data_IF_547404294465
#
_entry.id   IF_547404294465
#
_cell.length_a   1.000
_cell.length_b   1.000
_cell.length_c   1.000
_cell.angle_alpha   90.00
_cell.angle_beta   90.00
_cell.angle_gamma   90.00
#
_symmetry.space_group_name_H-M   'P 1'
#
loop_
_entity.id
_entity.type
_entity.pdbx_description
1 polymer ?
#
# COMPACT_ATOMS: atom_id res chain seq x y z
N UNK A 1 -5.11 -16.58 15.31
CA UNK A 1 -6.17 -15.31 14.95
C UNK A 1 -7.13 -15.88 13.26
N UNK A 2 -8.17 -15.53 13.38
CA UNK A 2 -9.30 -16.01 12.04
C UNK A 2 -8.26 -15.80 11.05
N UNK A 3 -7.70 -14.70 10.94
CA UNK A 3 -6.71 -14.87 9.58
C UNK A 3 -6.10 -15.86 9.54
N UNK A 4 -4.97 -16.11 9.99
CA UNK A 4 -4.08 -17.71 10.40
C UNK A 4 -4.87 -18.76 10.25
N UNK A 5 -5.88 -18.72 10.93
CA UNK A 5 -6.79 -20.34 10.93
C UNK A 5 -7.52 -20.09 9.42
N UNK A 6 -7.73 -19.07 8.46
CA UNK A 6 -7.85 -18.98 7.03
C UNK A 6 -7.27 -19.33 6.28
N UNK A 7 -5.58 -19.31 6.63
CA UNK A 7 -4.38 -19.47 5.72
C UNK A 7 -4.10 -21.06 5.99
N UNK A 8 -4.17 -21.42 7.09
CA UNK A 8 -3.92 -22.75 7.71
C UNK A 8 -4.84 -23.77 6.95
N UNK A 9 -6.51 -23.42 6.89
CA UNK A 9 -7.07 -24.29 6.11
C UNK A 9 -6.88 -24.37 4.92
N UNK A 10 -6.04 -23.24 4.06
CA UNK A 10 -6.15 -22.96 3.07
C UNK A 10 -6.98 -22.46 2.22
N UNK A 11 -8.10 -21.10 2.83
CA UNK A 11 -8.63 -20.46 2.27
C UNK A 11 -7.70 -19.01 1.93
N UNK A 12 -7.09 -18.80 2.54
CA UNK A 12 -6.05 -17.88 2.23
C UNK A 12 -4.65 -17.96 1.33
N UNK A 13 -3.85 -17.27 0.58
CA UNK A 13 -2.50 -16.57 0.47
C UNK A 13 -1.86 -16.43 1.80
N UNK A 14 -0.56 -17.33 1.72
CA UNK A 14 0.03 -16.53 2.83
C UNK A 14 0.64 -14.96 2.47
N UNK A 15 0.96 -14.42 3.36
CA UNK A 15 1.22 -12.84 3.40
C UNK A 15 2.50 -12.93 4.09
N UNK A 16 3.08 -12.05 3.38
CA UNK A 16 4.63 -11.44 3.44
C UNK A 16 4.42 -10.01 3.39
N UNK A 17 5.08 -9.25 4.91
CA UNK A 17 5.31 -7.92 4.68
C UNK A 17 6.91 -7.48 5.01
N UNK A 18 6.89 -6.93 3.76
CA UNK A 18 8.19 -6.26 3.87
C UNK A 18 7.83 -4.19 3.49
N UNK A 19 8.55 -4.00 5.44
CA UNK A 19 8.20 -2.75 5.73
C UNK A 19 9.70 -1.90 5.38
N UNK A 20 9.50 -0.94 4.68
CA UNK A 20 10.61 -0.05 3.80
C UNK A 20 10.29 1.35 4.71
N UNK A 21 11.64 1.46 5.83
CA UNK A 21 11.67 2.63 6.40
C UNK A 21 12.52 3.71 5.48
N UNK A 22 11.68 4.85 4.79
CA UNK A 22 12.51 5.72 4.34
C UNK A 22 12.92 6.44 4.74
N UNK A 23 14.63 7.06 5.43
CA UNK A 23 15.28 7.94 5.79
C UNK A 23 15.11 9.13 5.26
N UNK A 24 14.53 10.51 5.89
CA UNK A 24 14.81 11.67 5.11
C UNK A 24 15.52 12.80 6.40
N UNK A 25 15.84 13.56 5.95
CA UNK A 25 16.58 14.52 6.67
C UNK A 25 15.96 14.67 7.45
N UNK A 26 16.47 15.05 8.93
CA UNK A 26 16.22 15.16 10.01
C UNK A 26 15.40 16.56 10.32
N UNK A 27 13.61 16.54 10.71
CA UNK A 27 13.01 17.34 10.80
C UNK A 27 12.20 17.67 11.98
N UNK A 28 11.89 18.85 12.59
CA UNK A 28 10.98 18.69 13.88
C UNK A 28 9.59 19.22 12.65
N UNK A 29 8.22 18.47 13.20
CA UNK A 29 7.21 18.78 13.15
C UNK A 29 6.10 19.23 14.29
N UNK A 30 5.18 20.36 14.45
CA UNK A 30 4.65 20.74 15.11
C UNK A 30 3.42 19.83 15.29
N UNK A 31 2.55 20.00 13.96
CA UNK A 31 1.48 19.12 13.84
C UNK A 31 1.98 17.71 13.41
N UNK A 32 0.61 16.92 13.33
CA UNK A 32 1.01 15.56 12.50
C UNK A 32 0.42 16.01 11.37
N UNK A 33 -0.21 16.69 10.86
CA UNK A 33 -0.86 17.29 9.92
C UNK A 33 0.14 18.00 8.88
N UNK A 34 1.21 18.53 9.49
CA UNK A 34 2.06 19.28 8.78
C UNK A 34 2.91 18.22 8.43
N UNK A 35 3.70 17.27 9.22
CA UNK A 35 4.44 15.75 8.63
C UNK A 35 3.98 14.95 7.32
N UNK A 36 2.39 14.97 7.89
CA UNK A 36 1.16 13.95 6.28
C UNK A 36 1.53 15.28 5.35
N UNK A 37 1.76 16.45 5.58
CA UNK A 37 2.05 17.04 3.91
C UNK A 37 3.39 17.05 3.32
N UNK A 38 4.39 17.21 4.81
CA UNK A 38 5.58 16.93 4.24
C UNK A 38 5.50 15.51 3.62
N UNK A 39 5.35 14.63 4.36
CA UNK A 39 5.58 13.30 3.33
C UNK A 39 5.06 12.97 2.08
N UNK A 40 3.98 13.34 2.18
CA UNK A 40 2.57 13.18 0.87
C UNK A 40 3.17 14.22 -0.37
N UNK A 41 3.59 14.92 0.00
CA UNK A 41 4.25 15.99 -1.56
C UNK A 41 6.08 15.95 -1.59
N UNK A 42 6.58 15.06 -1.14
CA UNK A 42 7.93 14.64 -1.14
C UNK A 42 8.19 13.95 -2.51
N UNK A 43 8.94 14.70 -3.33
CA UNK A 43 9.26 13.91 -4.42
C UNK A 43 10.24 12.67 -4.89
N UNK A 44 11.02 12.55 -3.95
CA UNK A 44 11.89 11.64 -3.60
C UNK A 44 11.07 10.22 -3.51
N UNK A 45 10.57 10.82 -2.37
CA UNK A 45 9.61 9.37 -1.84
C UNK A 45 8.54 8.87 -2.92
N UNK A 46 7.79 10.35 -3.32
CA UNK A 46 6.72 9.48 -4.67
C UNK A 46 7.18 8.96 -5.71
N UNK A 47 8.39 9.33 -5.81
CA UNK A 47 9.59 8.65 -7.53
C UNK A 47 9.80 7.31 -6.86
N UNK A 48 10.33 6.82 -5.62
CA UNK A 48 10.25 5.66 -4.60
C UNK A 48 8.99 4.78 -5.39
N UNK A 49 8.07 5.30 -4.26
CA UNK A 49 6.88 4.38 -4.73
C UNK A 49 6.39 4.58 -5.91
N UNK A 50 6.93 4.95 -7.04
CA UNK A 50 6.86 5.07 -8.34
C UNK A 50 7.52 3.74 -8.95
N UNK A 51 8.50 4.05 -8.59
CA UNK A 51 9.69 2.72 -9.13
C UNK A 51 9.33 1.82 -8.35
N UNK A 52 9.31 1.21 -7.12
CA UNK A 52 8.76 0.22 -6.56
C UNK A 52 7.51 -0.27 -7.39
N UNK A 53 6.61 0.48 -7.71
CA UNK A 53 5.19 0.07 -7.73
C UNK A 53 4.89 -0.32 -9.54
N UNK A 54 5.92 0.27 -10.25
CA UNK A 54 7.06 -0.60 -11.59
C UNK A 54 7.73 -1.71 -11.64
N UNK A 55 8.35 -1.62 -10.73
CA UNK A 55 9.39 -2.76 -10.75
C UNK A 55 8.83 -4.11 -9.94
N UNK A 56 7.51 -4.16 -9.66
CA UNK A 56 6.68 -5.25 -9.11
C UNK A 56 6.17 -5.80 -10.15
N UNK A 57 5.91 -7.64 -10.80
CA UNK A 57 5.79 -8.27 -11.19
C UNK A 57 4.62 -8.54 -10.65
N UNK A 58 2.92 -9.02 -11.53
CA UNK A 58 2.04 -9.22 -11.46
C UNK A 58 1.17 -8.25 -10.63
N UNK A 59 -0.30 -8.01 -10.39
CA UNK A 59 -1.18 -7.43 -10.19
C UNK A 59 -0.69 -6.59 -9.05
N UNK A 60 -0.57 -5.23 -8.67
CA UNK A 60 -0.22 -4.33 -7.96
C UNK A 60 -1.34 -3.33 -7.49
N UNK A 61 -1.30 -3.22 -6.20
CA UNK A 61 -2.82 -2.27 -5.79
C UNK A 61 -1.84 -0.99 -4.92
N UNK A 62 -1.46 0.18 -5.44
CA UNK A 62 -1.14 1.23 -4.28
C UNK A 62 -2.17 2.10 -3.83
N UNK A 63 -2.37 1.98 -2.24
CA UNK A 63 -3.15 2.15 -1.25
C UNK A 63 -2.92 4.13 -1.20
N UNK A 64 -3.72 4.84 -1.08
CA UNK A 64 -3.51 6.08 -0.56
C UNK A 64 -4.38 6.68 -0.06
N UNK A 65 -4.14 8.06 0.96
CA UNK A 65 -5.47 8.61 1.58
C UNK A 65 -5.73 9.81 0.93
N UNK A 66 -5.37 10.70 0.32
CA UNK A 66 -6.06 11.90 -0.10
C UNK A 66 -5.81 12.34 -1.86
N UNK A 67 -6.90 12.26 -1.89
CA UNK A 67 -7.40 11.76 -3.76
C UNK A 67 -6.24 13.00 -4.58
N UNK A 68 -6.55 14.24 -4.60
CA UNK A 68 -6.21 15.30 -4.73
C UNK A 68 -4.69 15.39 -4.56
N UNK A 69 -3.92 15.58 -3.42
CA UNK A 69 -2.66 16.22 -3.29
C UNK A 69 -1.69 14.44 -2.81
N UNK A 70 -2.29 12.95 -3.22
CA UNK A 70 -1.04 12.52 -3.48
C UNK A 70 -1.37 11.38 -4.30
N UNK A 71 -2.96 10.80 -4.31
CA UNK A 71 -3.49 9.93 -5.19
C UNK A 71 -3.08 10.21 -6.91
N UNK A 72 -3.66 11.11 -7.28
CA UNK A 72 -3.67 11.65 -8.32
C UNK A 72 -1.92 11.99 -8.77
N UNK A 73 -1.38 12.52 -8.30
CA UNK A 73 -0.02 12.75 -8.50
C UNK A 73 0.93 11.28 -8.79
N UNK A 74 0.48 10.57 -7.65
CA UNK A 74 0.92 8.68 -8.01
C UNK A 74 0.55 8.08 -9.11
N UNK A 75 -0.62 8.37 -9.60
CA UNK A 75 -1.40 8.03 -10.44
C UNK A 75 -0.82 7.98 -12.01
N UNK A 76 -0.71 10.00 -11.96
CA UNK A 76 -0.03 10.34 -13.32
C UNK A 76 1.63 10.25 -13.28
N UNK A 77 2.52 9.92 -12.34
CA UNK A 77 3.51 9.82 -12.32
C UNK A 77 3.95 7.92 -12.64
N UNK A 78 2.81 7.35 -12.42
CA UNK A 78 3.49 6.01 -12.55
C UNK A 78 2.60 5.61 -13.64
N UNK A 79 1.46 6.24 -14.04
CA UNK A 79 1.39 6.18 -16.11
C UNK A 79 1.70 6.66 -16.60
N UNK A 80 2.76 7.75 -16.58
CA UNK A 80 3.66 8.34 -17.49
C UNK A 80 5.21 7.36 -17.52
N UNK A 81 5.31 6.69 -16.72
CA UNK A 81 6.56 5.90 -16.58
C UNK A 81 6.22 4.13 -16.97
N UNK A 82 4.73 3.76 -16.64
CA UNK A 82 5.04 2.52 -17.40
C UNK A 82 5.46 2.50 -18.84
N UNK A 83 5.46 1.47 -19.35
CA UNK A 83 6.47 0.84 -20.97
C UNK A 83 5.06 -0.32 -20.79
N UNK A 84 5.49 -0.75 -22.12
CA UNK A 84 4.92 -1.90 -22.65
C UNK A 84 3.61 -2.27 -22.26
N UNK A 85 2.65 -1.41 -22.48
CA UNK A 85 1.44 -1.75 -22.56
C UNK A 85 0.39 -2.14 -21.18
N UNK A 86 1.61 -2.13 -19.92
CA UNK A 86 0.77 -2.26 -18.73
C UNK A 86 -0.35 -1.37 -18.53
N UNK A 87 -1.01 -1.81 -17.87
CA UNK A 87 -2.28 -1.22 -17.53
C UNK A 87 -2.31 -0.25 -16.00
N UNK A 88 -2.63 0.84 -15.99
CA UNK A 88 -2.96 1.68 -14.83
C UNK A 88 -4.10 2.22 -14.57
N UNK A 89 -4.86 2.01 -13.19
CA UNK A 89 -6.23 1.96 -12.78
C UNK A 89 -5.66 3.22 -12.28
N UNK A 90 -6.85 4.32 -11.91
CA UNK A 90 -7.51 5.46 -10.94
C UNK A 90 -8.64 5.14 -9.81
N UNK A 91 -8.18 4.60 -8.93
CA UNK A 91 -10.05 4.49 -8.38
C UNK A 91 -10.01 5.39 -7.15
N UNK A 92 -10.85 6.18 -6.81
CA UNK A 92 -10.98 6.44 -5.68
C UNK A 92 -12.87 6.89 -5.52
N UNK A 93 -13.31 7.36 -4.55
CA UNK A 93 -14.75 8.10 -4.08
C UNK A 93 -15.34 8.33 -4.82
N UNK A 94 -14.79 9.45 -5.82
CA UNK A 94 -15.48 9.98 -7.01
C UNK A 94 -15.84 9.37 -8.13
N UNK A 95 -15.08 8.29 -8.18
CA UNK A 95 -15.72 7.26 -9.61
C UNK A 95 -16.56 6.45 -9.19
N UNK A 96 -17.35 6.16 -10.26
CA UNK A 96 -18.53 5.64 -10.07
C UNK A 96 -18.81 4.02 -9.90
N UNK A 97 -19.58 3.67 -9.10
CA UNK A 97 -20.18 2.09 -8.96
C UNK A 97 -19.32 1.00 -9.91
N UNK A 98 -20.04 1.59 -11.39
CA UNK A 98 -19.95 0.83 -12.37
C UNK A 98 -18.48 0.83 -13.09
N UNK A 99 -17.89 1.78 -12.80
CA UNK A 99 -16.79 2.20 -13.41
C UNK A 99 -15.71 1.03 -12.59
N UNK A 100 -15.72 1.22 -11.05
CA UNK A 100 -15.11 0.54 -10.13
C UNK A 100 -15.38 -0.93 -10.45
N UNK A 101 -16.74 -1.70 -10.76
CA UNK A 101 -16.74 -2.79 -11.03
C UNK A 101 -16.33 -3.29 -12.61
N UNK A 102 -15.81 -2.62 -13.72
CA UNK A 102 -15.06 -2.88 -14.80
C UNK A 102 -13.72 -3.09 -14.49
N UNK A 103 -13.04 -1.40 -13.57
CA UNK A 103 -11.59 -2.15 -13.07
C UNK A 103 -11.82 -2.99 -12.68
N UNK A 104 -12.52 -3.64 -11.99
CA UNK A 104 -12.25 -5.12 -10.72
C UNK A 104 -12.41 -5.93 -12.01
N UNK A 105 -13.70 -6.19 -12.82
CA UNK A 105 -13.40 -7.02 -13.99
C UNK A 105 -12.27 -7.44 -14.64
N UNK A 106 -11.57 -5.99 -15.39
CA UNK A 106 -10.61 -6.30 -15.93
C UNK A 106 -9.14 -6.70 -15.28
N UNK A 107 -9.12 -5.88 -14.34
CA UNK A 107 -8.00 -6.61 -13.54
C UNK A 107 -7.72 -7.77 -12.94
N UNK A 108 -9.37 -8.52 -12.96
CA UNK A 108 -9.39 -10.15 -13.10
C UNK A 108 -8.88 -10.80 -14.26
N UNK A 109 -8.77 -10.36 -14.98
CA UNK A 109 -8.35 -10.77 -16.66
C UNK A 109 -6.85 -10.55 -16.85
N UNK A 110 -6.50 -9.15 -16.26
CA UNK A 110 -5.06 -8.65 -16.02
C UNK A 110 -4.12 -9.65 -15.29
N UNK A 111 -2.60 -9.62 -15.71
CA UNK A 111 -1.92 -10.67 -14.96
C UNK A 111 -0.95 -9.53 -14.25
N UNK A 112 -0.45 -7.97 -15.09
CA UNK A 112 0.64 -7.28 -14.43
C UNK A 112 -0.25 -5.69 -14.67
N UNK A 113 -1.53 -5.65 -13.92
CA UNK A 113 -1.69 -4.36 -13.76
C UNK A 113 -1.57 -3.60 -12.72
N UNK A 114 -1.59 -1.82 -12.77
CA UNK A 114 -1.14 -1.48 -11.64
C UNK A 114 -2.54 -0.38 -10.98
N UNK A 115 -3.21 -1.04 -9.93
CA UNK A 115 -4.60 -0.07 -9.51
C UNK A 115 -3.95 0.60 -8.02
N UNK A 116 -3.98 2.48 -8.73
CA UNK A 116 -4.01 3.56 -7.44
C UNK A 116 -5.45 3.46 -6.82
N UNK A 117 -5.44 3.03 -5.90
CA UNK A 117 -6.66 3.51 -5.22
C UNK A 117 -6.61 3.83 -3.62
N UNK A 118 -7.87 4.65 -3.37
CA UNK A 118 -8.27 4.99 -2.30
C UNK A 118 -8.36 4.45 -0.98
N UNK A 119 -7.80 4.20 0.30
CA UNK A 119 -7.99 3.15 1.61
C UNK A 119 -9.66 3.43 1.77
N UNK A 120 -10.45 4.26 1.24
CA UNK A 120 -11.88 3.99 1.68
C UNK A 120 -12.81 3.46 0.50
N UNK A 121 -12.40 3.79 -0.70
CA UNK A 121 -12.91 2.49 -1.82
C UNK A 121 -12.32 1.70 -1.48
N UNK A 122 -11.11 1.06 -0.82
CA UNK A 122 -10.87 -0.05 -1.55
C UNK A 122 -11.45 -0.75 -0.56
N UNK A 123 -11.45 -0.86 1.20
CA UNK A 123 -12.39 -0.94 2.22
C UNK A 123 -13.76 -0.96 2.46
N UNK A 124 -14.64 -0.35 0.70
CA UNK A 124 -16.09 -0.68 0.70
C UNK A 124 -16.45 -1.50 -0.13
N UNK A 125 -15.13 -1.57 -1.01
CA UNK A 125 -16.24 -2.34 -2.04
C UNK A 125 -15.27 -3.30 -3.37
N UNK A 126 -14.31 -2.92 -3.28
CA UNK A 126 -12.96 -3.66 -4.26
C UNK A 126 -12.65 -4.70 -3.54
N UNK A 127 -13.00 -6.36 -4.48
CA UNK A 127 -12.53 -7.18 -3.81
C UNK A 127 -12.12 -7.91 -4.89
N UNK A 128 -10.55 -7.33 -5.28
CA UNK A 128 -9.81 -7.84 -6.40
C UNK A 128 -9.23 -9.31 -5.71
N UNK A 129 -9.27 -10.45 -6.09
CA UNK A 129 -8.67 -11.86 -5.75
C UNK A 129 -7.52 -11.79 -6.59
N UNK A 130 -7.49 -11.29 -7.87
CA UNK A 130 -6.01 -11.37 -8.63
C UNK A 130 -4.58 -10.70 -8.41
N UNK A 131 -5.27 -9.67 -6.79
CA UNK A 131 -4.00 -9.22 -6.27
C UNK A 131 -2.42 -9.67 -5.89
N UNK A 132 -1.47 -9.72 -6.40
CA UNK A 132 0.12 -10.32 -5.91
C UNK A 132 0.59 -9.46 -4.58
N UNK A 133 0.88 -7.97 -5.42
CA UNK A 133 1.56 -7.24 -4.01
C UNK A 133 0.66 -5.65 -3.80
N UNK A 134 0.76 -5.46 -2.49
CA UNK A 134 -0.22 -4.05 -1.72
C UNK A 134 0.61 -3.21 -1.61
N UNK A 135 0.92 -2.01 -1.72
CA UNK A 135 1.34 -0.90 -1.43
C UNK A 135 0.65 0.17 -0.43
N UNK A 136 1.39 -0.19 0.70
CA UNK A 136 0.48 1.06 1.76
C UNK A 136 1.23 2.61 1.60
N UNK A 137 0.68 3.15 0.43
CA UNK A 137 1.93 4.30 0.02
C UNK A 137 1.30 5.75 1.00
N UNK A 138 0.92 6.28 1.65
CA UNK A 138 0.35 6.78 2.65
C UNK A 138 0.11 6.68 4.35
N UNK A 139 0.95 6.93 4.45
CA UNK A 139 0.97 6.88 6.69
C UNK A 139 -0.97 7.35 6.70
N UNK A 140 -0.92 6.22 7.81
CA UNK A 140 -2.38 6.20 8.54
C UNK A 140 -2.66 5.32 9.59
N UNK A 141 -3.26 5.91 10.75
CA UNK A 141 -3.64 5.59 11.90
C UNK A 141 -4.19 4.31 11.96
N UNK A 142 -5.58 4.29 11.06
CA UNK A 142 -6.20 3.70 10.99
C UNK A 142 -6.55 2.35 10.04
N UNK A 143 -5.10 1.92 9.99
CA UNK A 143 -4.43 0.55 9.15
C UNK A 143 -4.78 -0.71 9.77
N UNK A 144 -5.03 -0.86 10.93
CA UNK A 144 -5.78 -2.40 11.50
C UNK A 144 -7.19 -2.26 11.08
N UNK A 145 -7.85 -1.72 10.27
CA UNK A 145 -9.21 -2.14 9.75
C UNK A 145 -8.64 -2.69 8.16
N UNK A 146 -7.98 -1.59 7.46
CA UNK A 146 -7.18 -2.54 6.41
C UNK A 146 -6.63 -4.12 6.43
N UNK A 147 -6.08 -4.11 7.39
CA UNK A 147 -5.36 -5.60 7.70
C UNK A 147 -6.46 -7.06 7.54
N UNK A 148 -7.76 -6.29 8.25
CA UNK A 148 -8.99 -6.51 7.83
C UNK A 148 -9.27 -7.16 5.97
N UNK A 149 -9.25 -5.83 5.57
CA UNK A 149 -9.36 -5.48 3.91
C UNK A 149 -8.18 -6.88 3.16
N UNK A 150 -7.10 -6.43 3.76
CA UNK A 150 -6.03 -7.43 3.35
C UNK A 150 -6.47 -8.97 3.26
N UNK A 151 -7.69 -9.29 4.20
CA UNK A 151 -7.56 -10.66 4.18
C UNK A 151 -8.97 -10.94 3.13
N UNK A 152 -8.89 -9.70 2.50
CA UNK A 152 -9.95 -10.41 0.90
C UNK A 152 -8.85 -10.37 -0.26
N UNK A 153 -7.58 -9.40 -0.52
CA UNK A 153 -6.52 -9.53 -1.45
C UNK A 153 -6.29 -11.04 -0.93
N UNK A 154 -6.41 -11.55 0.02
CA UNK A 154 -5.27 -12.85 0.51
C UNK A 154 -5.75 -14.12 -0.19
N UNK A 155 -7.12 -14.10 -0.90
CA UNK A 155 -8.19 -14.85 -1.03
C UNK A 155 -6.68 -15.79 -2.44
N UNK A 156 -6.96 -17.06 -2.19
CA UNK A 156 -6.84 -17.99 -3.14
C UNK A 156 -6.69 -17.81 -4.83
N UNK A 157 -6.39 -17.46 -5.56
CA UNK A 157 -6.41 -17.68 -7.04
C UNK A 157 -5.72 -19.00 -7.78
N UNK A 158 -5.87 -19.53 -8.59
CA UNK A 158 -5.40 -20.83 -9.34
C UNK A 158 -3.54 -20.76 -9.29
N UNK A 159 -3.53 -19.33 -9.57
CA UNK A 159 -2.31 -19.26 -9.48
C UNK A 159 -0.91 -18.16 -8.74
N UNK A 160 -1.98 -18.13 -7.44
CA UNK A 160 -1.28 -17.39 -6.32
C UNK A 160 -1.51 -17.93 -5.13
N UNK A 161 0.27 -18.40 -4.36
CA UNK A 161 0.53 -19.17 -3.56
C UNK A 161 0.76 -17.87 -2.62
N UNK A 162 1.38 -16.89 -2.37
CA UNK A 162 2.04 -15.67 -1.74
C UNK A 162 1.17 -14.42 -2.01
N UNK A 163 0.99 -13.58 -1.17
CA UNK A 163 0.61 -11.82 -1.33
C UNK A 163 1.81 -11.02 -0.81
N UNK A 164 2.31 -10.07 -1.39
CA UNK A 164 3.25 -9.33 -0.93
C UNK A 164 2.62 -7.71 -0.15
N UNK A 165 2.45 -7.25 1.09
CA UNK A 165 2.40 -6.09 1.55
C UNK A 165 3.71 -5.09 1.78
N UNK A 166 3.74 -4.42 0.86
CA UNK A 166 4.71 -3.13 1.15
C UNK A 166 4.33 -2.15 2.20
N UNK A 167 5.05 -2.09 3.26
CA UNK A 167 4.39 -1.06 4.26
C UNK A 167 5.19 0.35 4.45
N UNK A 168 5.27 1.53 3.20
CA UNK A 168 6.19 2.31 3.55
C UNK A 168 6.15 3.07 4.80
N UNK A 169 7.13 3.25 5.68
CA UNK A 169 7.31 4.01 6.16
C UNK A 169 8.38 5.48 6.61
N UNK A 170 8.38 6.21 7.23
CA UNK A 170 9.70 7.44 7.05
C UNK A 170 9.81 7.97 8.79
N UNK A 171 11.02 7.84 8.23
CA UNK A 171 11.28 8.09 9.58
C UNK A 171 12.26 9.07 9.36
N UNK A 172 11.92 10.78 10.07
CA UNK A 172 11.97 11.73 10.18
C UNK A 172 12.79 12.05 11.63
N UNK A 173 13.02 11.40 12.30
CA UNK A 173 13.78 11.80 13.73
C UNK A 173 14.55 12.56 13.75
N UNK A 174 13.68 13.41 14.89
CA UNK A 174 14.68 14.60 15.47
C UNK A 174 15.29 14.84 16.57
N UNK A 175 16.61 14.98 16.84
CA UNK A 175 17.14 14.83 18.41
C UNK A 175 16.75 13.92 19.12
N UNK A 176 17.16 12.76 18.75
CA UNK A 176 16.17 11.53 19.33
C UNK A 176 14.89 10.93 19.37
N UNK A 177 14.17 12.09 18.49
CA UNK A 177 12.46 11.98 19.14
C UNK A 177 11.86 11.78 17.25
N UNK A 178 11.41 10.22 17.81
CA UNK A 178 10.45 9.99 16.46
C UNK A 178 9.44 10.97 16.39
N UNK A 179 9.44 10.68 14.63
CA UNK A 179 7.63 11.41 14.32
C UNK A 179 6.92 10.68 14.51
N UNK A 180 5.58 11.38 13.63
CA UNK A 180 4.45 10.91 14.44
C UNK A 180 3.74 9.54 13.81
N UNK A 181 4.13 9.67 12.42
CA UNK A 181 3.99 8.55 11.21
C UNK A 181 5.11 7.24 11.52
N UNK A 182 6.34 7.44 12.16
CA UNK A 182 7.15 6.17 13.08
C UNK A 182 6.79 5.91 13.94
N UNK A 183 6.19 6.83 15.15
CA UNK A 183 5.31 5.67 16.29
C UNK A 183 4.13 4.73 15.40
N UNK A 184 3.51 5.56 14.64
CA UNK A 184 2.27 4.56 14.05
C UNK A 184 2.87 3.34 13.74
N UNK A 185 4.06 3.35 12.83
CA UNK A 185 4.59 1.96 12.29
C UNK A 185 4.95 0.61 13.45
N UNK A 186 5.52 1.63 14.56
CA UNK A 186 5.89 0.85 15.94
C UNK A 186 4.43 0.15 16.27
N UNK A 187 3.06 1.12 16.19
CA UNK A 187 1.59 0.37 16.80
C UNK A 187 1.55 -0.83 15.47
N UNK A 188 1.66 -0.89 13.90
CA UNK A 188 1.38 -1.62 12.94
C UNK A 188 2.63 -3.13 13.17
N UNK A 189 3.91 -2.98 13.86
CA UNK A 189 4.42 -4.09 14.21
C UNK A 189 3.74 -5.12 15.14
N UNK A 190 3.54 -3.94 16.63
CA UNK A 190 2.94 -4.67 17.56
C UNK A 190 1.61 -6.04 16.80
N UNK A 191 0.90 -4.93 15.61
CA UNK A 191 -0.42 -5.87 15.31
C UNK A 191 0.25 -7.59 14.19
N UNK A 192 1.35 -6.82 13.39
CA UNK A 192 2.37 -7.78 12.63
C UNK A 192 2.41 -8.94 13.73
N UNK A 193 2.97 -8.70 14.72
CA UNK A 193 3.39 -9.80 15.60
C UNK A 193 2.28 -10.79 15.98
N UNK A 194 1.37 -9.66 16.78
CA UNK A 194 0.17 -10.52 17.30
C UNK A 194 -0.97 -11.31 16.06
N UNK A 195 -1.22 -11.04 14.94
CA UNK A 195 -1.09 -11.96 14.01
C UNK A 195 -0.36 -12.78 13.43
N UNK A 196 0.80 -12.91 13.74
CA UNK A 196 1.51 -13.83 13.38
C UNK A 196 2.17 -13.92 11.85
N UNK A 197 2.25 -12.32 11.52
CA UNK A 197 2.48 -12.45 10.15
C UNK A 197 3.95 -12.43 9.98
N UNK A 198 4.88 -13.05 8.86
CA UNK A 198 6.32 -12.65 8.40
C UNK A 198 6.13 -11.19 7.75
N UNK A 199 7.38 -10.84 8.80
CA UNK A 199 7.83 -9.42 8.35
C UNK A 199 8.84 -9.09 8.19
N UNK A 200 9.91 -8.25 7.78
CA UNK A 200 10.75 -7.85 7.40
C UNK A 200 11.11 -6.73 7.22
N UNK A 201 11.74 -5.99 7.93
CA UNK A 201 12.52 -4.27 8.02
C UNK A 201 14.11 -3.95 7.39
N UNK A 202 13.15 -2.64 6.18
CA UNK A 202 14.54 -2.72 5.69
C UNK A 202 14.20 -1.40 5.72
N UNK A 203 15.60 -0.59 5.80
CA UNK A 203 16.07 1.24 6.01
C UNK A 203 16.67 1.34 4.84
N UNK A 204 16.16 2.51 3.92
CA UNK A 204 16.07 3.12 2.46
C UNK A 204 16.63 4.25 2.72
N UNK A 205 17.62 4.98 2.46
CA UNK A 205 17.73 6.28 1.78
C UNK A 205 17.79 7.00 0.67
N UNK A 206 16.74 7.66 0.90
CA UNK A 206 16.32 8.80 -0.36
C UNK A 206 17.30 9.32 -1.09
N UNK A 207 17.43 8.62 -1.93
CA UNK A 207 18.82 10.08 -2.94
C UNK A 207 17.94 10.31 -4.23
#
# INVERSE_FOLDING_TARGET
TQTKELIDKGHLSKLQIRVLILKHHDQKFDTYEDEIQYIISHPKRNRFIRNLAVDLRGNTLVLFSRVATHGQILFDSINSFVKDGRKVFYVHGGVEAQEREEVRTITESESNAIIVASYGTFSTGINIKALHNVIFASPSKSRIRNLQSIGRVLRKSKDKTHAMLYDIADDITFKSKKNYTLNHLIERIKIYKEEDFNYELSHIKLK
#
